data_IF_819686613942
#
_entry.id   IF_819686613942
#
_cell.length_a   1.000
_cell.length_b   1.000
_cell.length_c   1.000
_cell.angle_alpha   90.00
_cell.angle_beta   90.00
_cell.angle_gamma   90.00
#
_symmetry.space_group_name_H-M   'P 1'
#
loop_
_entity.id
_entity.type
_entity.pdbx_description
1 polymer ?
#
# COMPACT_ATOMS: atom_id res chain seq x y z
N UNK A 1 -34.32 -3.19 -10.89
CA UNK A 1 -33.99 -2.12 -10.57
C UNK A 1 -32.33 -2.25 -9.63
N UNK A 2 -31.89 -3.91 -9.49
CA UNK A 2 -30.87 -3.52 -8.94
C UNK A 2 -29.30 -3.02 -9.40
N UNK A 3 -29.60 -3.05 -10.91
CA UNK A 3 -28.20 -2.01 -11.19
C UNK A 3 -27.92 -0.49 -10.73
N UNK A 4 -29.01 0.51 -10.04
CA UNK A 4 -28.87 1.39 -9.65
C UNK A 4 -28.11 1.19 -8.40
N UNK A 5 -28.27 0.42 -7.55
CA UNK A 5 -28.49 0.31 -6.10
C UNK A 5 -26.34 -0.21 -6.04
N UNK A 6 -25.91 -1.25 -6.85
CA UNK A 6 -24.72 -1.43 -7.35
C UNK A 6 -23.81 -0.61 -7.58
N UNK A 7 -24.23 0.03 -8.40
CA UNK A 7 -23.67 1.53 -8.91
C UNK A 7 -23.53 2.36 -7.66
N UNK A 8 -24.24 2.56 -6.53
CA UNK A 8 -23.96 3.70 -5.93
C UNK A 8 -23.33 3.60 -5.11
N UNK A 9 -23.26 2.01 -4.89
CA UNK A 9 -22.18 1.15 -3.39
C UNK A 9 -20.79 0.92 -4.04
N UNK A 10 -20.61 1.03 -5.27
CA UNK A 10 -19.34 1.11 -6.04
C UNK A 10 -18.70 2.66 -5.78
N UNK A 11 -19.43 3.22 -5.98
CA UNK A 11 -19.49 4.71 -6.06
C UNK A 11 -18.73 4.88 -4.93
N UNK A 12 -19.50 4.65 -3.95
CA UNK A 12 -19.09 4.92 -2.18
C UNK A 12 -17.73 4.55 -1.89
N UNK A 13 -17.82 2.92 -2.36
CA UNK A 13 -16.37 2.09 -2.28
C UNK A 13 -14.97 2.91 -2.32
N UNK A 14 -15.14 3.14 -3.82
CA UNK A 14 -14.14 4.00 -4.57
C UNK A 14 -13.62 5.11 -3.87
N UNK A 15 -14.92 5.68 -3.67
CA UNK A 15 -14.12 7.13 -2.59
C UNK A 15 -13.86 6.62 -1.14
N UNK A 16 -14.36 5.68 -0.35
CA UNK A 16 -13.39 4.98 0.45
C UNK A 16 -12.19 5.13 0.44
N UNK A 17 -11.81 3.82 -0.74
CA UNK A 17 -10.31 3.57 -1.18
C UNK A 17 -9.23 5.06 -1.57
N UNK A 18 -9.69 6.29 -2.15
CA UNK A 18 -9.10 6.67 -2.76
C UNK A 18 -9.37 8.10 -1.12
N UNK A 19 -10.00 8.08 -0.29
CA UNK A 19 -9.70 8.56 1.06
C UNK A 19 -8.63 7.91 1.80
N UNK A 20 -8.58 6.48 2.12
CA UNK A 20 -7.48 6.14 2.87
C UNK A 20 -6.20 6.20 2.38
N UNK A 21 -6.15 5.81 1.27
CA UNK A 21 -4.91 6.16 0.29
C UNK A 21 -4.23 7.71 0.58
N UNK A 22 -5.07 8.86 0.72
CA UNK A 22 -4.49 10.38 1.03
C UNK A 22 -4.21 9.82 2.61
N UNK A 23 -5.16 9.48 3.42
CA UNK A 23 -4.81 9.93 4.61
C UNK A 23 -3.80 9.18 4.92
N UNK A 24 -3.62 7.69 4.52
CA UNK A 24 -2.40 6.61 4.71
C UNK A 24 -1.05 8.02 4.42
N UNK A 25 -1.01 8.05 3.30
CA UNK A 25 0.83 9.05 2.58
C UNK A 25 0.42 10.24 3.50
N UNK A 26 -0.88 11.38 4.83
CA UNK A 26 -0.94 12.09 4.96
C UNK A 26 -0.33 11.44 6.93
N UNK A 27 -0.29 10.41 7.38
CA UNK A 27 0.25 9.97 8.57
C UNK A 27 1.63 9.56 8.62
N UNK A 28 1.80 8.82 7.13
CA UNK A 28 3.57 8.17 6.90
C UNK A 28 4.44 9.67 6.73
N UNK A 29 3.75 10.91 6.85
CA UNK A 29 4.80 12.13 6.57
C UNK A 29 5.20 12.19 8.08
N UNK A 30 4.18 12.09 8.87
CA UNK A 30 4.45 12.18 10.32
C UNK A 30 5.47 10.89 11.13
N UNK A 31 5.83 9.91 10.10
CA UNK A 31 6.44 8.80 10.96
C UNK A 31 7.88 8.55 10.13
N UNK A 32 8.39 9.82 9.03
CA UNK A 32 9.43 9.76 8.13
C UNK A 32 9.30 8.94 6.93
N UNK A 33 8.22 8.71 6.30
CA UNK A 33 7.34 8.19 5.32
C UNK A 33 8.12 9.31 3.99
N UNK A 34 8.17 8.52 2.49
CA UNK A 34 8.58 9.10 1.26
C UNK A 34 7.84 10.78 1.38
N UNK A 35 9.12 11.20 1.51
CA UNK A 35 8.98 13.27 1.21
C UNK A 35 8.14 13.67 -0.05
N UNK A 36 6.92 12.83 -0.56
CA UNK A 36 6.40 13.51 -1.68
C UNK A 36 5.20 14.59 -0.36
N UNK A 37 5.09 15.61 -1.47
CA UNK A 37 3.97 16.45 -0.60
C UNK A 37 2.58 15.93 -1.25
N UNK A 38 1.79 16.43 -0.04
CA UNK A 38 0.54 15.86 -0.08
C UNK A 38 -0.07 16.50 -1.99
N UNK A 39 -0.01 17.80 -2.48
CA UNK A 39 -0.36 18.00 -3.56
C UNK A 39 -0.24 16.34 -4.66
N UNK A 40 1.33 16.24 -4.77
CA UNK A 40 1.73 15.61 -6.00
C UNK A 40 0.50 14.24 -5.35
N UNK A 41 0.48 13.52 -4.33
CA UNK A 41 -0.05 12.65 -3.91
C UNK A 41 -1.30 12.68 -4.55
N UNK A 42 -2.18 13.63 -4.29
CA UNK A 42 -3.46 14.03 -5.33
C UNK A 42 -3.47 13.73 -6.38
N UNK A 43 -2.23 14.51 -7.33
CA UNK A 43 -2.09 14.52 -8.47
C UNK A 43 -2.18 13.11 -9.23
N UNK A 44 -1.37 12.56 -8.45
CA UNK A 44 -1.23 10.65 -8.66
C UNK A 44 -2.36 9.91 -8.77
N UNK A 45 -3.13 10.13 -7.72
CA UNK A 45 -4.59 9.81 -7.18
C UNK A 45 -5.39 10.06 -8.30
N UNK A 46 -5.51 11.34 -8.33
CA UNK A 46 -6.67 11.38 -9.50
C UNK A 46 -5.88 11.22 -11.00
N UNK A 47 -4.53 10.87 -11.28
CA UNK A 47 -4.22 10.34 -12.40
C UNK A 47 -4.64 8.93 -12.48
N UNK A 48 -4.39 8.33 -11.24
CA UNK A 48 -4.37 6.53 -11.23
C UNK A 48 -6.20 6.46 -11.48
N UNK A 49 -6.76 6.71 -10.47
CA UNK A 49 -8.31 6.74 -10.13
C UNK A 49 -9.06 7.56 -11.44
N UNK A 50 -8.52 7.91 -12.50
CA UNK A 50 -9.44 8.69 -13.79
C UNK A 50 -10.56 9.46 -13.14
N UNK A 51 -10.31 10.46 -12.48
CA UNK A 51 -10.65 10.79 -11.35
C UNK A 51 -10.89 12.53 -11.26
N UNK A 52 -11.22 13.46 -11.32
CA UNK A 52 -10.55 15.11 -11.32
C UNK A 52 -10.55 15.39 -10.41
N UNK A 53 -8.96 16.30 -10.97
CA UNK A 53 -8.21 16.37 -9.28
C UNK A 53 -9.33 17.27 -8.38
N UNK A 54 -10.31 18.49 -8.65
CA UNK A 54 -10.76 19.11 -8.36
C UNK A 54 -11.83 18.39 -6.71
N UNK A 55 -12.27 16.47 -7.90
CA UNK A 55 -13.35 15.88 -7.17
C UNK A 55 -11.91 15.13 -5.82
N UNK A 56 -11.20 15.03 -6.48
CA UNK A 56 -9.57 14.32 -5.33
C UNK A 56 -9.29 15.40 -4.22
N UNK A 57 -8.98 16.61 -4.45
CA UNK A 57 -9.11 17.84 -3.62
C UNK A 57 -10.44 17.88 -2.52
N UNK A 58 -11.43 18.25 -3.19
CA UNK A 58 -12.90 17.85 -2.32
C UNK A 58 -12.88 17.02 -1.25
N UNK A 59 -12.44 15.30 -1.36
CA UNK A 59 -12.53 14.10 -0.87
C UNK A 59 -11.41 14.97 0.34
N UNK A 60 -10.51 15.08 0.10
CA UNK A 60 -9.65 15.53 0.70
C UNK A 60 -9.28 16.38 1.79
N UNK A 61 -10.25 17.75 1.53
CA UNK A 61 -11.23 18.83 2.58
C UNK A 61 -11.78 18.22 3.34
N UNK A 62 -12.82 16.82 2.85
CA UNK A 62 -14.01 16.43 3.51
C UNK A 62 -12.72 15.40 4.73
N UNK A 63 -11.70 14.90 4.28
CA UNK A 63 -10.70 14.16 5.38
C UNK A 63 -10.46 15.21 6.17
N UNK A 64 -10.23 16.39 5.79
CA UNK A 64 -9.42 17.59 6.65
C UNK A 64 -10.31 18.03 7.83
N UNK A 65 -11.76 17.90 7.68
CA UNK A 65 -12.92 18.38 8.21
C UNK A 65 -13.63 17.30 9.02
N UNK A 66 -12.64 16.03 9.32
CA UNK A 66 -13.17 14.80 10.07
C UNK A 66 -14.41 14.89 9.69
N UNK A 67 -15.17 14.75 8.36
CA UNK A 67 -16.12 14.39 7.33
C UNK A 67 -16.32 13.18 7.18
N UNK A 68 -15.73 12.62 6.86
CA UNK A 68 -15.48 11.43 6.28
C UNK A 68 -15.26 10.08 7.06
N UNK A 69 -15.77 9.39 7.24
CA UNK A 69 -15.77 8.08 7.99
C UNK A 69 -14.74 7.35 6.86
N UNK A 70 -13.98 6.83 7.01
CA UNK A 70 -13.06 6.00 7.10
C UNK A 70 -12.88 4.88 7.71
N UNK A 71 -14.69 3.89 7.32
CA UNK A 71 -14.69 2.41 7.80
C UNK A 71 -13.43 1.58 7.87
N UNK A 72 -12.53 1.26 9.12
CA UNK A 72 -11.06 0.46 8.83
C UNK A 72 -11.71 -1.02 9.68
N UNK A 73 -12.37 -1.49 8.47
CA UNK A 73 -12.30 -3.16 8.44
C UNK A 73 -11.28 -3.21 8.39
N UNK A 74 -10.42 -3.01 9.45
CA UNK A 74 -9.34 -4.34 9.61
C UNK A 74 -10.04 -5.76 9.64
N UNK A 75 -10.17 -6.70 8.34
CA UNK A 75 -9.93 -7.88 8.43
C UNK A 75 -10.10 -8.19 9.67
N UNK A 76 -10.96 -8.64 10.77
CA UNK A 76 -11.18 -9.79 11.69
C UNK A 76 -9.77 -11.03 11.49
N UNK A 77 -8.95 -11.00 12.08
CA UNK A 77 -7.78 -12.33 11.66
C UNK A 77 -9.08 -13.25 12.18
N UNK A 78 -8.62 -13.71 10.60
CA UNK A 78 -9.30 -15.20 10.37
C UNK A 78 -8.16 -15.90 11.12
N UNK A 79 -8.45 -16.65 12.65
CA UNK A 79 -7.67 -17.56 12.92
C UNK A 79 -7.51 -18.72 12.39
N UNK A 80 -5.80 -18.66 11.66
CA UNK A 80 -5.34 -19.43 11.04
C UNK A 80 -5.31 -21.08 12.02
N UNK A 81 -5.89 -21.63 12.06
CA UNK A 81 -6.20 -23.09 12.49
C UNK A 81 -5.01 -23.86 12.12
N UNK A 82 -4.18 -23.84 12.54
CA UNK A 82 -2.34 -24.59 13.27
C UNK A 82 -2.95 -25.54 11.94
N UNK A 83 -1.88 -26.33 10.59
CA UNK A 83 -1.37 -27.20 10.36
C UNK A 83 -0.76 -27.86 11.15
N UNK A 84 -1.01 -29.31 11.08
CA UNK A 84 -0.21 -30.13 11.97
C UNK A 84 0.85 -30.48 11.92
N UNK A 85 1.98 -30.35 12.17
CA UNK A 85 3.67 -30.40 12.26
C UNK A 85 3.73 -31.63 11.89
N UNK A 86 4.24 -32.15 10.28
CA UNK A 86 5.33 -33.30 10.22
C UNK A 86 6.55 -32.91 10.65
N UNK A 87 6.98 -33.25 11.73
CA UNK A 87 8.26 -34.07 11.99
C UNK A 87 8.90 -34.76 10.83
N UNK A 88 9.92 -34.56 10.14
CA UNK A 88 11.11 -35.02 9.56
C UNK A 88 12.43 -34.63 9.67
N UNK A 89 13.06 -35.17 10.40
CA UNK A 89 14.41 -34.99 10.63
C UNK A 89 15.00 -35.31 8.96
N UNK A 90 16.09 -34.70 8.82
CA UNK A 90 17.46 -35.69 8.31
C UNK A 90 18.42 -34.04 7.34
N UNK A 91 19.78 -34.34 8.36
CA UNK A 91 20.62 -33.54 8.16
C UNK A 91 21.44 -33.29 6.94
N UNK A 92 22.24 -32.26 6.53
CA UNK A 92 22.90 -31.96 5.37
C UNK A 92 23.88 -30.76 5.40
N UNK A 93 25.13 -30.43 5.88
CA UNK A 93 25.78 -29.21 5.49
C UNK A 93 25.44 -28.76 4.55
N UNK A 94 25.72 -27.25 5.09
CA UNK A 94 25.92 -26.19 4.34
C UNK A 94 27.60 -26.29 4.53
N UNK A 95 27.76 -26.74 2.68
CA UNK A 95 29.10 -25.94 1.97
C UNK A 95 28.75 -24.45 1.62
N UNK A 96 29.86 -23.68 2.17
CA UNK A 96 30.30 -22.20 2.31
C UNK A 96 30.51 -22.26 0.71
N UNK A 97 29.38 -21.62 -0.19
CA UNK A 97 29.94 -21.06 -1.12
C UNK A 97 31.00 -19.88 -1.49
N UNK A 98 32.41 -19.91 -1.72
CA UNK A 98 33.44 -19.29 -1.61
C UNK A 98 32.83 -18.30 -3.07
N UNK A 99 32.36 -16.97 -3.02
CA UNK A 99 32.16 -16.86 -4.40
C UNK A 99 34.10 -15.91 -4.30
N UNK A 100 34.31 -15.91 -5.60
CA UNK A 100 35.96 -15.57 -5.57
C UNK A 100 35.75 -13.98 -6.13
N UNK A 101 36.19 -13.12 -5.69
CA UNK A 101 36.45 -11.93 -5.71
C UNK A 101 37.25 -11.68 -7.40
N UNK A 102 36.73 -10.76 -7.95
CA UNK A 102 37.07 -10.33 -9.63
C UNK A 102 38.25 -9.63 -9.15
N UNK A 103 40.02 -9.97 -9.33
CA UNK A 103 41.25 -9.36 -9.72
C UNK A 103 40.80 -8.22 -10.17
N UNK A 104 41.19 -7.15 -10.12
CA UNK A 104 41.50 -5.97 -11.40
C UNK A 104 42.86 -5.82 -11.52
N UNK A 105 43.09 -5.99 -13.11
CA UNK A 105 43.91 -5.64 -13.70
C UNK A 105 44.67 -4.53 -14.05
N UNK A 106 44.94 -3.77 -12.65
CA UNK A 106 45.08 -2.16 -13.49
C UNK A 106 46.66 -2.47 -13.57
N UNK A 107 47.27 -2.51 -14.99
CA UNK A 107 48.33 -2.58 -15.41
C UNK A 107 48.50 -1.83 -16.61
N UNK A 108 48.67 -0.43 -16.54
CA UNK A 108 49.43 0.41 -17.86
C UNK A 108 50.06 1.61 -17.59
N UNK A 109 51.12 2.05 -17.30
CA UNK A 109 51.67 3.01 -18.13
C UNK A 109 53.09 2.81 -17.31
#
# INVERSE_FOLDING_TARGET
MSDQKSKVFLRGQARTIIASVIQYFREERNQGGPLISVDKVLERVSLACKTPLRTIQRINAEIRKGQMKIDDERTSESEVTDLPSSDERSGGSAEILNVATPENPTGRV
#
